data_IF_592195858969
#
_entry.id   IF_592195858969
#
_cell.length_a   1.000
_cell.length_b   1.000
_cell.length_c   1.000
_cell.angle_alpha   90.00
_cell.angle_beta   90.00
_cell.angle_gamma   90.00
#
_symmetry.space_group_name_H-M   'P 1'
#
loop_
_entity.id
_entity.type
_entity.pdbx_description
1 polymer ?
#
# COMPACT_ATOMS: atom_id res chain seq x y z
N UNK A 1 22.29 31.25 -24.75
CA UNK A 1 20.99 30.63 -25.31
C UNK A 1 20.35 31.67 -25.91
N UNK A 2 19.45 31.93 -26.59
CA UNK A 2 18.79 33.08 -27.77
C UNK A 2 17.50 33.25 -26.54
N UNK A 3 16.89 34.37 -26.09
CA UNK A 3 15.91 34.62 -25.20
C UNK A 3 14.29 34.28 -26.15
N UNK A 4 13.65 33.79 -25.26
CA UNK A 4 12.12 33.39 -26.52
C UNK A 4 11.54 34.38 -26.69
N UNK A 5 11.70 35.40 -27.91
CA UNK A 5 10.98 36.52 -28.02
C UNK A 5 9.48 36.41 -28.55
N UNK A 6 9.16 34.93 -28.89
CA UNK A 6 8.04 35.06 -29.12
C UNK A 6 6.75 34.76 -27.66
N UNK A 7 7.48 33.96 -26.88
CA UNK A 7 6.45 34.05 -25.50
C UNK A 7 6.74 35.38 -24.89
N UNK A 8 7.73 36.04 -25.25
CA UNK A 8 7.95 37.63 -24.69
C UNK A 8 6.64 38.44 -25.37
N UNK A 9 6.66 38.33 -26.73
CA UNK A 9 5.41 38.86 -27.84
C UNK A 9 4.17 38.36 -27.49
N UNK A 10 4.26 37.47 -26.90
CA UNK A 10 2.84 36.84 -26.65
C UNK A 10 2.38 37.20 -25.05
N UNK A 11 3.24 37.09 -24.28
CA UNK A 11 2.94 37.92 -23.33
C UNK A 11 2.53 39.43 -22.99
N UNK A 12 3.71 40.28 -24.05
CA UNK A 12 2.94 41.73 -24.00
C UNK A 12 1.68 42.32 -24.79
N UNK A 13 1.37 41.01 -25.85
CA UNK A 13 0.38 41.38 -26.21
C UNK A 13 -1.44 41.10 -25.59
N UNK A 14 -0.93 39.58 -25.10
CA UNK A 14 -1.82 39.72 -23.46
C UNK A 14 -1.83 40.29 -22.11
N UNK A 15 -0.97 41.49 -22.06
CA UNK A 15 -0.97 42.31 -21.38
C UNK A 15 -0.92 41.95 -19.78
N UNK A 16 -0.39 40.69 -20.05
CA UNK A 16 0.92 40.16 -18.99
C UNK A 16 1.45 40.62 -18.30
N UNK A 17 2.04 40.43 -17.19
CA UNK A 17 3.25 40.67 -16.00
C UNK A 17 3.44 39.28 -15.95
N UNK A 18 4.72 38.95 -15.71
CA UNK A 18 5.71 37.77 -15.36
C UNK A 18 4.94 36.89 -14.63
N UNK A 19 4.38 37.56 -12.96
CA UNK A 19 3.81 37.11 -11.81
C UNK A 19 2.48 36.30 -12.16
N UNK A 20 1.67 37.19 -12.93
CA UNK A 20 0.49 37.17 -13.26
C UNK A 20 0.01 35.85 -14.38
N UNK A 21 1.37 35.95 -15.15
CA UNK A 21 1.47 34.62 -16.11
C UNK A 21 1.53 33.58 -15.24
N UNK A 22 2.78 33.41 -13.83
CA UNK A 22 2.82 32.25 -13.19
C UNK A 22 1.52 32.01 -11.92
N UNK A 23 0.69 32.64 -11.65
CA UNK A 23 -0.40 32.18 -11.09
C UNK A 23 -1.44 31.79 -11.80
N UNK A 24 -1.77 32.71 -13.52
CA UNK A 24 -2.59 32.05 -14.51
C UNK A 24 -2.15 30.06 -14.78
N UNK A 25 -0.93 30.18 -14.31
CA UNK A 25 -0.20 28.12 -14.64
C UNK A 25 -0.48 27.70 -13.61
N UNK A 26 -0.53 28.30 -12.45
CA UNK A 26 -0.71 27.62 -11.32
C UNK A 26 -2.12 27.27 -10.83
N UNK A 27 -2.90 28.27 -11.78
CA UNK A 27 -4.35 27.76 -11.18
C UNK A 27 -4.75 27.16 -12.38
N UNK A 28 -3.99 26.70 -12.93
CA UNK A 28 -4.69 25.52 -14.14
C UNK A 28 -3.84 24.45 -13.63
N UNK A 29 -2.68 24.01 -12.94
CA UNK A 29 -1.99 23.03 -12.18
C UNK A 29 -3.31 22.88 -11.25
N UNK A 30 -3.68 24.05 -10.01
CA UNK A 30 -4.50 23.68 -9.29
C UNK A 30 -5.60 22.87 -9.81
N UNK A 31 -6.48 23.44 -10.38
CA UNK A 31 -7.41 22.75 -10.97
C UNK A 31 -7.44 21.21 -12.03
N UNK A 32 -6.33 20.67 -11.89
CA UNK A 32 -6.01 19.53 -12.30
C UNK A 32 -5.50 18.43 -10.73
N UNK A 33 -5.60 19.10 -9.67
CA UNK A 33 -5.52 18.72 -8.58
C UNK A 33 -3.78 18.69 -8.06
N UNK A 34 -3.17 19.65 -8.22
CA UNK A 34 -1.70 19.56 -8.41
C UNK A 34 -1.24 21.17 -7.64
N UNK A 35 -0.07 21.08 -6.72
CA UNK A 35 0.36 22.14 -6.39
C UNK A 35 0.73 22.82 -7.52
N UNK A 36 0.74 24.38 -7.12
CA UNK A 36 1.37 25.40 -8.23
C UNK A 36 2.62 25.62 -8.04
N UNK A 37 3.33 25.19 -8.91
CA UNK A 37 5.03 25.16 -8.72
C UNK A 37 5.62 26.49 -9.35
N UNK A 38 5.07 26.99 -9.83
CA UNK A 38 5.48 27.67 -11.27
C UNK A 38 5.77 29.56 -10.36
N UNK A 39 6.64 30.17 -10.56
CA UNK A 39 7.06 31.21 -9.43
C UNK A 39 7.51 32.27 -10.91
N UNK A 40 7.32 33.74 -11.04
CA UNK A 40 8.03 34.45 -11.64
C UNK A 40 9.72 34.31 -12.06
N UNK A 41 10.34 33.77 -11.21
CA UNK A 41 11.18 33.01 -11.56
C UNK A 41 10.87 32.01 -12.51
N UNK A 42 10.35 30.79 -12.45
CA UNK A 42 10.51 30.08 -13.67
C UNK A 42 9.91 30.99 -15.19
N UNK A 43 9.29 31.52 -15.17
CA UNK A 43 8.54 32.42 -16.37
C UNK A 43 9.87 32.86 -17.21
N UNK A 44 10.48 33.97 -15.94
CA UNK A 44 12.21 34.18 -16.30
C UNK A 44 13.04 33.26 -17.24
N UNK A 45 12.67 32.27 -16.61
CA UNK A 45 13.63 31.41 -17.51
C UNK A 45 12.78 30.61 -18.74
N UNK A 46 11.98 30.51 -19.05
CA UNK A 46 11.08 30.86 -20.14
C UNK A 46 11.60 31.91 -21.15
N UNK A 47 11.28 32.51 -20.99
CA UNK A 47 11.50 34.48 -21.48
C UNK A 47 13.15 34.19 -21.76
N UNK A 48 14.02 33.85 -20.77
CA UNK A 48 15.97 33.61 -20.86
C UNK A 48 16.24 32.71 -22.04
N UNK A 49 15.05 31.51 -22.06
CA UNK A 49 15.42 30.75 -23.24
C UNK A 49 16.27 29.25 -22.13
N UNK A 50 16.22 29.69 -21.09
CA UNK A 50 17.04 28.67 -19.65
C UNK A 50 16.50 27.19 -19.82
N UNK A 51 15.12 27.24 -19.90
CA UNK A 51 14.36 26.21 -19.89
C UNK A 51 14.04 26.32 -21.52
N UNK A 52 14.54 25.43 -22.73
CA UNK A 52 14.21 24.87 -23.68
C UNK A 52 12.97 24.50 -24.09
N UNK A 53 12.38 23.55 -23.14
CA UNK A 53 11.34 22.26 -22.99
C UNK A 53 10.56 22.47 -21.64
N UNK A 54 9.51 23.64 -21.53
CA UNK A 54 8.79 23.51 -20.02
C UNK A 54 8.01 22.01 -19.62
N UNK A 55 7.42 21.55 -18.64
CA UNK A 55 6.91 20.36 -18.56
C UNK A 55 5.43 20.62 -18.99
N UNK A 56 5.55 19.46 -19.68
CA UNK A 56 3.92 18.85 -20.66
C UNK A 56 2.92 19.90 -19.99
N UNK A 57 2.55 20.02 -18.99
CA UNK A 57 1.22 20.20 -17.66
C UNK A 57 1.30 21.87 -18.28
N UNK A 58 2.70 22.68 -17.68
CA UNK A 58 3.06 23.92 -18.12
C UNK A 58 2.82 24.38 -19.11
N UNK A 59 3.05 23.07 -20.74
CA UNK A 59 2.86 23.85 -21.86
C UNK A 59 1.37 24.06 -22.22
N UNK A 60 0.23 22.36 -21.61
CA UNK A 60 -0.59 22.78 -21.64
C UNK A 60 -1.74 24.01 -21.31
N UNK A 61 -0.88 24.44 -20.10
CA UNK A 61 -1.66 25.86 -19.71
C UNK A 61 -1.14 26.99 -20.51
N UNK A 62 0.39 27.11 -21.49
CA UNK A 62 0.48 28.04 -21.96
C UNK A 62 -0.12 28.18 -23.35
N UNK A 63 -0.60 26.82 -23.87
CA UNK A 63 -0.87 26.52 -24.85
C UNK A 63 -2.51 27.13 -25.03
N UNK A 64 -3.50 26.60 -23.83
CA UNK A 64 -4.67 27.05 -23.65
C UNK A 64 -4.91 28.46 -22.99
N UNK A 65 -3.80 29.00 -22.74
CA UNK A 65 -3.86 30.90 -22.70
C UNK A 65 -3.99 31.71 -23.78
N UNK A 66 -2.40 30.94 -24.54
CA UNK A 66 -2.37 32.20 -25.39
C UNK A 66 -2.82 31.57 -27.05
N UNK A 67 -3.76 30.39 -26.97
CA UNK A 67 -4.53 29.74 -28.11
C UNK A 67 -3.26 29.01 -29.52
N UNK A 68 -1.92 28.75 -29.11
CA UNK A 68 -0.79 28.83 -30.06
C UNK A 68 -0.06 27.64 -29.09
N UNK A 69 0.14 26.87 -30.17
CA UNK A 69 0.94 25.42 -29.54
C UNK A 69 2.74 25.87 -28.56
N UNK A 70 3.43 25.18 -28.22
CA UNK A 70 4.50 25.69 -27.05
C UNK A 70 5.84 25.52 -27.86
N UNK A 71 5.38 25.18 -29.88
CA UNK A 71 6.67 25.08 -30.54
C UNK A 71 6.17 26.34 -31.22
N UNK A 72 5.24 27.50 -31.58
CA UNK A 72 4.65 28.37 -31.90
C UNK A 72 5.24 29.93 -30.83
N UNK A 73 4.83 29.32 -29.27
CA UNK A 73 5.43 30.29 -28.33
C UNK A 73 7.20 30.57 -28.27
N UNK A 74 7.98 29.64 -28.90
CA UNK A 74 9.26 29.55 -29.32
C UNK A 74 9.96 28.75 -28.22
N UNK A 75 9.30 27.70 -27.76
CA UNK A 75 10.10 26.39 -26.96
C UNK A 75 10.29 25.02 -28.10
N UNK A 76 11.47 24.64 -27.40
CA UNK A 76 12.15 24.20 -28.92
C UNK A 76 12.50 22.96 -28.16
N UNK A 77 11.97 21.61 -28.89
CA UNK A 77 11.72 20.52 -28.06
C UNK A 77 13.27 20.08 -28.33
N UNK A 78 13.67 18.95 -27.35
CA UNK A 78 15.10 18.52 -27.41
C UNK A 78 15.20 17.41 -28.59
N UNK A 79 16.01 16.95 -29.31
CA UNK A 79 16.37 16.26 -30.04
C UNK A 79 16.22 14.84 -29.27
N UNK A 80 15.16 13.97 -29.99
CA UNK A 80 14.51 12.38 -29.10
C UNK A 80 16.12 11.65 -29.50
N UNK A 81 16.53 11.45 -28.47
CA UNK A 81 18.07 10.47 -28.25
C UNK A 81 17.63 9.16 -28.95
N UNK A 82 18.35 9.43 -30.36
CA UNK A 82 18.71 8.44 -30.75
C UNK A 82 19.65 7.41 -29.81
N UNK A 83 19.13 6.01 -29.18
CA UNK A 83 20.82 5.22 -28.73
C UNK A 83 20.92 4.81 -29.85
N UNK A 84 22.58 5.00 -29.46
CA UNK A 84 23.13 4.44 -30.66
C UNK A 84 24.15 3.30 -30.15
N UNK A 85 23.45 1.94 -30.45
CA UNK A 85 24.15 0.38 -30.64
C UNK A 85 24.12 -0.21 -31.87
N UNK A 86 24.10 -0.30 -32.77
CA UNK A 86 24.82 -1.18 -33.52
C UNK A 86 26.04 -1.26 -34.75
N UNK A 87 27.53 -1.18 -34.31
CA UNK A 87 28.13 -0.93 -35.67
C UNK A 87 28.59 -2.72 -35.61
N UNK A 88 28.27 -2.84 -37.05
CA UNK A 88 28.93 -3.10 -38.31
C UNK A 88 28.50 -3.25 -39.18
N UNK A 89 30.27 -2.87 -40.05
CA UNK A 89 30.00 -2.89 -41.44
C UNK A 89 30.47 -3.53 -42.18
N UNK A 90 31.23 -3.62 -43.84
CA UNK A 90 30.81 -2.78 -44.81
C UNK A 90 30.52 -3.20 -45.87
N UNK A 91 30.32 -1.88 -46.93
CA UNK A 91 30.38 -1.87 -48.26
C UNK A 91 29.56 -2.25 -49.65
N UNK A 92 28.73 -1.55 -49.97
CA UNK A 92 29.18 -1.62 -52.03
C UNK A 92 27.57 -2.39 -52.18
N UNK A 93 26.51 -1.06 -52.32
CA UNK A 93 26.43 -1.06 -53.70
C UNK A 93 25.50 0.08 -54.54
N UNK A 94 26.53 1.00 -54.93
CA UNK A 94 25.83 2.48 -55.80
C UNK A 94 25.06 1.21 -56.68
N UNK A 95 23.62 1.92 -58.02
CA UNK A 95 23.85 1.80 -59.17
C UNK A 95 23.69 0.21 -59.46
N UNK A 96 22.63 -0.40 -60.04
CA UNK A 96 22.35 -1.08 -60.64
C UNK A 96 20.94 -0.93 -61.15
N UNK A 97 20.59 -0.48 -62.42
CA UNK A 97 18.81 -0.49 -62.90
C UNK A 97 19.41 -1.73 -63.43
N UNK A 98 18.30 -2.87 -63.07
CA UNK A 98 17.84 -3.69 -64.18
C UNK A 98 16.71 -4.80 -64.17
N UNK A 99 15.32 -4.20 -64.35
CA UNK A 99 14.54 -5.22 -64.99
C UNK A 99 13.23 -6.23 -64.64
N UNK A 100 12.12 -6.35 -64.28
CA UNK A 100 11.25 -7.86 -64.44
C UNK A 100 10.52 -7.88 -62.90
N UNK A 101 9.48 -7.26 -62.90
CA UNK A 101 8.28 -7.97 -62.97
C UNK A 101 7.93 -8.67 -61.98
N UNK A 102 7.19 -8.13 -60.63
CA UNK A 102 5.58 -8.95 -60.46
C UNK A 102 4.78 -7.95 -59.16
N UNK A 103 4.01 -7.75 -59.23
CA UNK A 103 2.98 -7.02 -58.58
C UNK A 103 2.93 -7.92 -57.18
N UNK A 104 3.56 -7.63 -56.25
CA UNK A 104 3.19 -7.88 -54.60
C UNK A 104 2.32 -7.04 -53.80
N UNK A 105 1.26 -7.24 -54.10
CA UNK A 105 0.10 -5.84 -53.28
C UNK A 105 0.55 -5.97 -52.15
N UNK A 106 1.20 -4.75 -51.54
CA UNK A 106 1.52 -4.60 -49.79
C UNK A 106 0.39 -4.01 -49.26
N UNK A 107 -0.60 -5.60 -48.78
CA UNK A 107 -1.24 -5.22 -47.56
C UNK A 107 -0.90 -4.48 -46.45
N UNK A 108 -1.24 -3.50 -46.42
CA UNK A 108 -0.67 -2.40 -45.15
C UNK A 108 -0.84 -3.13 -44.27
N UNK A 109 -0.50 -4.02 -43.36
CA UNK A 109 -0.49 -4.73 -41.80
C UNK A 109 -0.35 -3.56 -41.06
N UNK A 110 -1.72 -3.15 -40.49
CA UNK A 110 -2.26 -1.90 -39.61
C UNK A 110 -0.98 -1.87 -38.92
N UNK A 111 -0.16 -1.52 -38.42
CA UNK A 111 1.29 -1.66 -37.07
C UNK A 111 0.40 -0.97 -36.08
N UNK A 112 -0.01 -1.85 -35.43
CA UNK A 112 -0.51 -1.50 -34.04
C UNK A 112 0.64 -0.84 -33.46
N UNK A 113 0.49 0.37 -33.15
CA UNK A 113 1.51 1.02 -31.97
C UNK A 113 2.11 0.29 -31.38
N UNK A 114 3.64 0.10 -31.00
CA UNK A 114 3.59 -0.86 -30.12
C UNK A 114 2.92 -0.62 -28.77
N UNK A 115 2.26 -1.32 -28.09
CA UNK A 115 1.38 -1.04 -26.94
C UNK A 115 2.85 -0.60 -25.46
N UNK A 116 2.82 0.57 -26.00
CA UNK A 116 3.88 0.89 -24.48
C UNK A 116 3.54 1.17 -22.85
N UNK A 117 3.96 0.35 -22.63
CA UNK A 117 3.03 0.84 -20.93
C UNK A 117 3.70 1.71 -19.97
N UNK A 118 2.99 2.54 -19.41
CA UNK A 118 3.01 4.08 -18.95
C UNK A 118 2.98 3.94 -17.47
N UNK A 119 3.31 5.37 -16.80
CA UNK A 119 2.78 5.64 -15.85
C UNK A 119 1.27 5.77 -15.47
N UNK A 120 0.36 5.35 -16.63
CA UNK A 120 -1.11 5.99 -16.20
C UNK A 120 -1.59 4.17 -16.16
N UNK A 121 -0.67 3.54 -16.37
CA UNK A 121 -1.22 1.90 -16.02
C UNK A 121 -1.00 1.00 -14.93
N UNK A 122 0.51 1.65 -14.00
CA UNK A 122 0.57 2.01 -12.93
C UNK A 122 -0.15 2.81 -11.70
N UNK A 123 -1.05 3.68 -12.15
CA UNK A 123 -1.50 4.48 -11.71
C UNK A 123 -2.80 4.04 -11.72
N UNK A 124 -3.63 3.20 -12.60
CA UNK A 124 -4.68 2.59 -13.01
C UNK A 124 -4.93 0.78 -11.70
N UNK A 125 -3.82 0.51 -11.89
CA UNK A 125 -3.58 -0.91 -10.73
C UNK A 125 -3.24 -0.21 -9.41
N UNK A 126 -2.68 0.74 -9.00
CA UNK A 126 -2.61 1.27 -7.93
C UNK A 126 -4.09 2.01 -7.05
N UNK A 127 -4.38 2.55 -7.49
CA UNK A 127 -6.23 2.77 -7.86
C UNK A 127 -6.64 1.06 -7.29
N UNK A 128 -7.07 0.31 -8.21
CA UNK A 128 -7.68 -0.75 -8.09
C UNK A 128 -7.47 -1.43 -6.63
N UNK A 129 -5.63 -1.82 -6.39
CA UNK A 129 -5.16 -2.02 -5.09
C UNK A 129 -6.31 -1.23 -3.76
N UNK A 130 -5.89 0.33 -3.83
CA UNK A 130 -6.87 1.35 -2.67
C UNK A 130 -7.87 0.63 -2.82
N UNK A 131 -8.92 0.55 -3.69
CA UNK A 131 -10.13 -0.42 -3.71
C UNK A 131 -10.42 -1.51 -2.51
N UNK A 132 -9.21 -2.23 -2.69
CA UNK A 132 -9.12 -3.86 -2.34
C UNK A 132 -8.88 -3.66 -0.79
N UNK A 133 -7.98 -2.35 -0.62
CA UNK A 133 -7.42 -2.03 0.46
C UNK A 133 -8.54 -1.73 1.65
N UNK A 134 -9.20 -0.75 1.36
CA UNK A 134 -10.50 -0.62 1.95
C UNK A 134 -11.65 -1.69 1.92
N UNK A 135 -11.82 -2.61 1.26
CA UNK A 135 -12.56 -3.61 1.55
C UNK A 135 -12.01 -4.72 2.38
N UNK A 136 -10.81 -4.42 2.45
CA UNK A 136 -10.16 -5.67 3.53
C UNK A 136 -10.49 -4.54 5.22
N UNK A 137 -9.93 -3.58 4.95
CA UNK A 137 -10.23 -2.80 6.05
C UNK A 137 -12.09 -2.72 6.78
N UNK A 138 -12.89 -3.11 5.94
CA UNK A 138 -13.93 -3.08 6.24
C UNK A 138 -14.54 -4.59 6.59
N UNK A 139 -14.37 -5.53 5.73
CA UNK A 139 -15.10 -6.99 5.81
C UNK A 139 -14.19 -7.78 6.29
N UNK A 140 -12.82 -7.15 6.13
CA UNK A 140 -11.21 -8.40 6.13
C UNK A 140 -11.11 -9.75 5.69
N UNK A 141 -10.15 -10.65 5.29
CA UNK A 141 -9.63 -11.26 4.37
C UNK A 141 -11.04 -12.18 4.22
N UNK A 142 -11.23 -12.91 2.74
CA UNK A 142 -11.85 -13.45 2.14
C UNK A 142 -11.27 -14.01 0.63
N UNK A 143 -12.47 -15.20 0.23
CA UNK A 143 -12.29 -15.66 -1.10
C UNK A 143 -12.06 -14.85 -2.32
N UNK A 144 -13.11 -14.19 -1.90
CA UNK A 144 -13.29 -13.24 -3.50
C UNK A 144 -11.98 -12.37 -3.23
N UNK A 145 -11.77 -11.69 -2.29
CA UNK A 145 -10.71 -10.43 -2.14
C UNK A 145 -8.78 -11.04 -2.45
N UNK A 146 -8.91 -12.42 -2.31
CA UNK A 146 -7.76 -12.86 -3.18
C UNK A 146 -7.82 -13.35 -3.96
N UNK A 147 -9.36 -13.64 -4.90
CA UNK A 147 -8.76 -14.09 -6.02
C UNK A 147 -9.05 -12.13 -6.70
N UNK A 148 -9.17 -11.24 -6.25
CA UNK A 148 -9.52 -10.46 -6.84
C UNK A 148 -7.85 -9.17 -6.85
N UNK A 149 -6.98 -9.63 -5.65
CA UNK A 149 -5.76 -9.69 -5.65
C UNK A 149 -5.19 -10.35 -6.65
N UNK A 150 -4.99 -11.81 -6.80
CA UNK A 150 -4.11 -12.21 -6.98
C UNK A 150 -4.74 -12.03 -8.48
N UNK A 151 -5.60 -11.53 -9.56
CA UNK A 151 -5.80 -10.92 -10.57
C UNK A 151 -5.16 -9.82 -11.32
N UNK A 152 -5.48 -8.90 -9.84
CA UNK A 152 -4.64 -7.46 -9.85
C UNK A 152 -2.74 -7.84 -10.31
N UNK A 153 -2.45 -8.64 -9.50
CA UNK A 153 -1.14 -9.05 -9.71
C UNK A 153 -0.75 -9.89 -11.30
N UNK A 154 -1.55 -10.71 -11.64
CA UNK A 154 -1.48 -11.15 -12.64
C UNK A 154 -0.98 -9.74 -13.65
N UNK A 155 -2.19 -8.83 -13.73
CA UNK A 155 -2.28 -8.05 -14.95
C UNK A 155 -0.72 -6.78 -14.47
N UNK A 156 -0.14 -6.92 -13.47
CA UNK A 156 0.92 -5.95 -13.30
C UNK A 156 1.38 -6.75 -13.68
N UNK A 157 2.23 -7.89 -13.60
CA UNK A 157 3.00 -9.17 -14.37
C UNK A 157 3.17 -9.52 -15.82
N UNK A 158 1.66 -9.25 -16.58
CA UNK A 158 1.28 -9.41 -17.87
C UNK A 158 2.05 -7.78 -18.39
N UNK A 159 1.68 -6.70 -18.12
CA UNK A 159 1.94 -5.09 -18.02
C UNK A 159 3.76 -5.43 -18.17
N UNK A 160 4.25 -5.68 -17.08
CA UNK A 160 5.38 -6.12 -17.10
C UNK A 160 6.54 -6.46 -18.15
N UNK A 161 5.58 -7.58 -19.10
CA UNK A 161 6.33 -8.24 -20.12
C UNK A 161 6.15 -7.29 -21.63
N UNK A 162 5.53 -6.44 -21.15
CA UNK A 162 5.33 -5.13 -22.83
C UNK A 162 6.56 -5.01 -22.39
N UNK A 163 6.09 -3.63 -23.88
CA UNK A 163 7.38 -2.99 -23.87
C UNK A 163 7.33 -1.80 -22.90
N UNK A 164 8.46 -1.67 -21.83
CA UNK A 164 8.50 -1.02 -20.71
C UNK A 164 9.62 -0.19 -20.07
N UNK A 165 9.80 1.13 -19.94
CA UNK A 165 11.35 1.59 -19.42
C UNK A 165 11.90 0.68 -18.06
N UNK A 166 13.19 0.58 -17.85
CA UNK A 166 13.20 0.00 -16.15
C UNK A 166 12.99 0.62 -14.82
N UNK A 167 12.18 1.56 -15.25
CA UNK A 167 11.56 2.43 -13.97
C UNK A 167 9.89 1.90 -14.36
N UNK A 168 9.01 1.54 -15.49
CA UNK A 168 7.88 1.77 -15.50
C UNK A 168 8.14 -0.42 -14.73
N UNK A 169 9.11 -0.71 -15.25
CA UNK A 169 9.42 -2.10 -14.82
C UNK A 169 9.12 -2.44 -13.44
N UNK A 170 10.24 -2.06 -12.52
CA UNK A 170 10.51 -1.79 -11.13
C UNK A 170 8.42 -1.55 -10.18
N UNK A 171 8.10 -0.49 -10.80
CA UNK A 171 7.03 -0.16 -10.30
C UNK A 171 6.17 -1.31 -11.09
N UNK A 172 5.53 -2.09 -11.40
CA UNK A 172 4.94 -2.73 -12.18
C UNK A 172 4.98 -4.16 -10.97
N UNK A 173 6.16 -4.52 -10.60
CA UNK A 173 7.12 -5.41 -9.73
C UNK A 173 6.53 -4.88 -8.50
N UNK A 174 6.38 -3.77 -8.22
CA UNK A 174 6.34 -3.34 -6.68
C UNK A 174 4.84 -3.49 -6.35
N UNK A 175 3.60 -2.97 -7.84
CA UNK A 175 2.38 -3.43 -7.64
C UNK A 175 2.11 -4.63 -7.73
N UNK A 176 2.44 -5.47 -8.60
CA UNK A 176 2.13 -6.82 -7.95
C UNK A 176 2.51 -7.45 -7.16
N UNK A 177 4.03 -7.41 -6.51
CA UNK A 177 4.18 -7.63 -4.83
C UNK A 177 3.67 -7.05 -3.86
N UNK A 178 3.11 -6.20 -4.06
CA UNK A 178 1.51 -5.41 -2.96
C UNK A 178 0.17 -6.01 -3.03
N UNK A 179 -0.47 -6.58 -4.56
CA UNK A 179 -1.30 -7.40 -4.39
C UNK A 179 -1.27 -8.67 -3.81
N UNK A 180 -0.09 -9.28 -4.32
CA UNK A 180 0.42 -10.67 -3.86
C UNK A 180 0.42 -10.67 -2.19
N UNK A 181 0.74 -9.52 -1.78
CA UNK A 181 0.73 -9.29 0.05
C UNK A 181 -0.64 -8.82 0.32
N UNK A 182 -1.70 -8.59 -0.64
CA UNK A 182 -2.86 -8.33 -0.44
C UNK A 182 -3.49 -9.55 -0.12
N UNK A 183 -3.69 -10.78 -1.42
CA UNK A 183 -3.65 -11.54 -1.34
C UNK A 183 -3.44 -12.65 -0.04
N UNK A 184 -1.80 -12.32 0.46
CA UNK A 184 -1.35 -13.30 1.47
C UNK A 184 -2.41 -12.57 2.87
N UNK A 185 -2.78 -11.45 2.74
CA UNK A 185 -3.61 -10.72 4.59
C UNK A 185 -4.70 -11.23 3.92
N UNK A 186 -5.50 -11.45 3.15
CA UNK A 186 -6.97 -12.28 2.98
C UNK A 186 -6.81 -13.13 3.28
N UNK A 187 -5.80 -14.44 3.00
CA UNK A 187 -5.78 -16.04 3.27
C UNK A 187 -5.19 -15.73 4.81
N UNK A 188 -4.48 -15.17 4.98
CA UNK A 188 -4.24 -14.88 6.87
C UNK A 188 -5.83 -14.80 8.30
N UNK A 189 -6.29 -13.92 7.47
CA UNK A 189 -7.67 -13.51 8.06
C UNK A 189 -8.14 -14.73 7.52
N UNK A 190 -8.64 -15.49 6.48
CA UNK A 190 -9.19 -16.32 6.61
C UNK A 190 -8.86 -17.83 6.95
N UNK A 191 -7.57 -17.47 7.66
CA UNK A 191 -7.27 -18.94 8.22
C UNK A 191 -6.60 -19.94 7.31
N UNK A 192 -6.45 -19.72 5.72
CA UNK A 192 -5.57 -20.32 4.64
C UNK A 192 -4.27 -20.30 5.29
N UNK A 193 -3.35 -20.29 6.51
CA UNK A 193 -1.85 -19.97 6.17
C UNK A 193 -0.80 -20.98 5.48
N UNK A 194 -1.51 -22.22 5.04
CA UNK A 194 -0.70 -22.85 3.80
C UNK A 194 -0.46 -21.94 2.54
N UNK A 195 -1.74 -21.47 2.50
CA UNK A 195 -1.87 -20.69 1.13
C UNK A 195 -0.94 -18.88 1.33
N UNK A 196 -1.02 -18.62 2.47
CA UNK A 196 -0.62 -17.60 2.86
C UNK A 196 0.97 -17.15 3.05
N UNK A 197 1.48 -18.41 2.89
CA UNK A 197 3.15 -18.89 3.10
C UNK A 197 3.32 -18.38 1.97
N UNK A 198 2.68 -19.26 0.74
CA UNK A 198 2.73 -19.37 -0.83
C UNK A 198 3.15 -17.47 -1.33
N UNK A 199 1.70 -16.94 -0.86
CA UNK A 199 1.96 -15.39 -0.99
C UNK A 199 2.67 -14.71 -1.14
N UNK A 200 3.49 -14.98 0.63
CA UNK A 200 4.02 -13.98 0.99
C UNK A 200 5.80 -14.92 0.84
N UNK A 201 5.99 -15.81 -0.09
CA UNK A 201 7.15 -16.10 -0.84
C UNK A 201 6.77 -15.37 -2.28
N UNK A 202 6.24 -15.31 -2.97
CA UNK A 202 5.70 -14.71 -4.02
C UNK A 202 5.93 -13.19 -4.13
N UNK A 203 5.45 -12.05 -2.89
CA UNK A 203 5.35 -11.22 -2.92
C UNK A 203 6.78 -10.83 -2.56
N UNK A 204 8.07 -11.49 -1.49
CA UNK A 204 9.24 -11.31 -1.85
C UNK A 204 9.55 -11.14 -2.54
N UNK A 205 9.66 -11.86 -3.40
CA UNK A 205 10.66 -12.58 -4.75
C UNK A 205 10.40 -11.29 -5.56
N UNK A 206 8.87 -10.80 -5.64
CA UNK A 206 8.50 -9.74 -6.58
C UNK A 206 8.90 -8.24 -6.16
N UNK A 207 9.05 -8.26 -4.63
CA UNK A 207 9.41 -6.83 -3.76
C UNK A 207 10.86 -6.83 -3.99
N UNK A 208 11.41 -8.00 -4.05
CA UNK A 208 13.35 -7.62 -4.64
C UNK A 208 13.47 -7.62 -6.36
N UNK A 209 12.45 -8.27 -7.10
CA UNK A 209 12.57 -7.51 -8.54
C UNK A 209 12.21 -5.75 -8.43
N UNK A 210 11.39 -5.37 -7.49
CA UNK A 210 11.06 -4.02 -7.33
C UNK A 210 12.01 -3.03 -7.20
N UNK A 211 13.03 -3.67 -6.30
CA UNK A 211 13.90 -2.93 -5.28
C UNK A 211 13.50 -2.07 -4.31
N UNK A 212 12.09 -2.70 -4.11
CA UNK A 212 11.06 -1.55 -3.12
C UNK A 212 11.09 -1.81 -1.32
N UNK A 213 11.65 -1.11 -0.53
CA UNK A 213 11.94 -1.22 0.59
C UNK A 213 10.73 -1.41 1.27
N UNK A 214 9.88 -0.69 0.69
CA UNK A 214 8.19 -0.67 1.54
C UNK A 214 7.44 -1.90 1.25
N UNK A 215 7.65 -2.73 -0.21
CA UNK A 215 6.96 -3.57 -0.21
C UNK A 215 7.83 -4.53 0.73
N UNK A 216 9.24 -4.69 0.79
CA UNK A 216 9.48 -5.85 1.41
C UNK A 216 9.40 -5.88 2.92
N UNK A 217 9.21 -4.35 3.76
CA UNK A 217 9.23 -4.23 5.06
C UNK A 217 7.73 -5.01 5.26
N UNK A 218 6.63 -4.36 4.21
CA UNK A 218 5.07 -5.21 4.69
C UNK A 218 5.40 -6.82 4.84
N UNK A 219 6.07 -7.28 3.67
CA UNK A 219 6.17 -8.75 3.57
C UNK A 219 6.65 -9.30 4.61
N UNK A 220 7.73 -8.85 5.38
CA UNK A 220 8.56 -9.48 6.55
C UNK A 220 7.59 -9.32 7.94
N UNK A 221 6.26 -7.91 7.91
CA UNK A 221 5.37 -7.81 8.26
C UNK A 221 4.84 -8.78 8.48
N UNK A 222 4.16 -9.29 7.53
CA UNK A 222 3.35 -10.09 7.58
C UNK A 222 3.57 -11.86 7.75
N UNK A 223 4.49 -11.89 7.68
CA UNK A 223 5.84 -12.79 7.88
C UNK A 223 5.48 -13.28 9.25
N UNK A 224 5.79 -12.42 9.69
CA UNK A 224 6.37 -11.86 11.63
C UNK A 224 4.60 -12.88 11.96
N UNK A 225 3.60 -11.96 11.02
CA UNK A 225 2.28 -12.61 11.63
C UNK A 225 2.07 -14.32 10.97
N UNK A 226 2.02 -14.55 10.18
CA UNK A 226 2.20 -15.81 9.93
C UNK A 226 2.95 -16.64 10.50
N UNK A 227 4.44 -16.47 11.30
CA UNK A 227 4.74 -17.76 11.80
C UNK A 227 4.37 -17.24 13.32
N UNK A 228 3.60 -16.20 13.68
CA UNK A 228 3.03 -16.01 14.94
C UNK A 228 1.72 -16.47 15.05
N UNK A 229 0.65 -17.45 13.85
CA UNK A 229 -0.27 -17.90 13.74
C UNK A 229 0.44 -19.48 13.44
N UNK A 230 1.34 -19.80 13.10
CA UNK A 230 1.77 -21.20 12.78
C UNK A 230 2.50 -21.79 14.81
N UNK A 231 2.17 -20.33 15.76
CA UNK A 231 2.80 -21.08 17.07
C UNK A 231 4.85 -21.71 16.65
N UNK A 232 5.28 -20.43 15.85
CA UNK A 232 6.75 -20.95 15.59
C UNK A 232 7.57 -19.67 16.09
N UNK A 233 7.76 -18.99 17.41
CA UNK A 233 8.15 -18.08 17.72
C UNK A 233 9.76 -17.61 17.55
N UNK A 234 10.84 -18.45 16.79
CA UNK A 234 11.69 -18.20 16.80
C UNK A 234 11.61 -17.18 15.32
N UNK A 235 10.92 -18.23 14.30
CA UNK A 235 11.00 -17.42 13.27
C UNK A 235 10.06 -16.18 12.92
N UNK A 236 8.80 -16.05 13.61
CA UNK A 236 8.18 -14.70 14.15
C UNK A 236 9.10 -13.70 14.61
N UNK A 237 9.82 -13.89 15.64
CA UNK A 237 11.22 -12.79 15.98
C UNK A 237 12.26 -12.66 14.60
N UNK A 238 12.40 -13.48 14.02
CA UNK A 238 13.66 -13.18 13.15
C UNK A 238 12.87 -12.51 12.16
N UNK A 239 11.72 -12.69 11.60
CA UNK A 239 10.58 -11.98 10.34
C UNK A 239 10.68 -10.77 10.96
N UNK A 240 9.82 -10.19 12.43
CA UNK A 240 10.02 -9.09 12.70
C UNK A 240 11.29 -8.14 12.91
N UNK A 241 12.70 -8.76 13.27
CA UNK A 241 13.88 -8.34 13.00
C UNK A 241 14.11 -8.04 11.60
N UNK A 242 13.85 -8.49 10.84
CA UNK A 242 13.94 -8.80 8.88
C UNK A 242 13.09 -7.60 8.78
N UNK A 243 11.93 -7.53 9.14
CA UNK A 243 11.12 -6.18 9.53
C UNK A 243 11.64 -4.52 9.87
N UNK A 244 12.45 -4.82 10.71
CA UNK A 244 12.93 -3.77 11.35
C UNK A 244 14.46 -3.34 10.65
N UNK A 245 14.77 -4.02 10.05
CA UNK A 245 16.55 -3.86 9.18
C UNK A 245 15.77 -3.19 7.87
N UNK A 246 15.19 -3.58 7.48
CA UNK A 246 14.53 -2.75 5.82
C UNK A 246 15.34 -0.95 5.70
N UNK A 247 15.21 -0.44 4.94
CA UNK A 247 15.98 0.77 4.92
C UNK A 247 15.00 1.41 5.30
N UNK A 248 13.35 1.53 4.87
CA UNK A 248 12.45 2.40 4.96
C UNK A 248 11.81 2.36 6.72
N UNK A 249 12.50 1.43 7.67
CA UNK A 249 12.58 1.62 8.78
C UNK A 249 13.42 2.25 9.77
N UNK A 250 14.89 2.47 8.98
CA UNK A 250 15.35 3.65 9.54
C UNK A 250 15.04 5.47 8.84
N UNK A 251 14.56 5.48 7.68
CA UNK A 251 14.10 6.72 7.17
C UNK A 251 12.46 6.98 7.61
N UNK A 252 11.82 6.64 8.03
CA UNK A 252 10.31 6.89 8.54
C UNK A 252 9.70 6.16 9.80
N UNK A 253 9.90 7.12 10.75
CA UNK A 253 9.00 6.85 12.30
C UNK A 253 7.74 5.54 12.19
N UNK A 254 7.03 6.31 11.29
CA UNK A 254 6.08 5.33 11.06
C UNK A 254 6.51 3.31 11.26
N UNK A 255 7.18 3.76 10.12
CA UNK A 255 7.73 2.40 10.02
C UNK A 255 8.55 1.77 10.73
N UNK A 256 9.11 2.58 11.88
CA UNK A 256 10.02 1.87 12.44
C UNK A 256 9.04 1.75 14.09
N UNK A 257 7.97 2.69 14.09
CA UNK A 257 7.01 2.15 14.88
C UNK A 257 6.14 0.60 14.83
N UNK A 258 5.72 0.56 13.55
CA UNK A 258 5.24 -0.76 13.19
C UNK A 258 6.16 -2.28 13.85
N UNK A 259 7.36 -1.99 12.98
CA UNK A 259 8.25 -3.00 13.01
C UNK A 259 8.42 -3.13 14.39
N UNK A 260 8.64 -1.84 15.48
CA UNK A 260 8.67 -2.55 16.80
C UNK A 260 7.51 -2.98 17.70
N UNK A 261 6.10 -2.62 17.35
CA UNK A 261 4.96 -3.11 18.10
C UNK A 261 5.45 -4.67 17.31
N UNK A 262 5.91 -4.76 16.15
CA UNK A 262 5.41 -6.67 15.75
C UNK A 262 5.85 -7.08 16.57
N UNK A 263 7.62 -6.61 16.96
CA UNK A 263 9.05 -6.92 17.12
C UNK A 263 8.48 -7.75 18.72
N UNK A 264 8.11 -6.52 19.39
CA UNK A 264 7.13 -6.92 20.53
C UNK A 264 5.87 -7.83 20.63
N UNK A 265 5.13 -8.08 19.88
CA UNK A 265 4.41 -9.32 20.26
C UNK A 265 5.05 -10.43 19.75
N UNK A 266 6.25 -10.42 18.54
CA UNK A 266 6.97 -11.77 18.54
C UNK A 266 7.61 -12.32 19.97
N UNK A 267 8.75 -10.84 20.62
CA UNK A 267 8.94 -11.00 21.75
C UNK A 267 8.30 -12.12 23.14
N UNK A 268 6.88 -11.38 23.15
CA UNK A 268 5.71 -11.39 24.25
C UNK A 268 5.90 -12.83 23.72
N UNK A 269 5.32 -13.97 22.61
CA UNK A 269 5.24 -14.78 22.19
C UNK A 269 6.07 -15.74 22.83
N UNK A 270 7.37 -15.20 22.06
CA UNK A 270 8.85 -16.22 22.75
C UNK A 270 9.16 -16.06 24.23
N UNK A 271 8.09 -15.67 24.60
CA UNK A 271 8.44 -16.02 26.65
C UNK A 271 9.36 -14.65 26.86
N UNK A 272 10.04 -13.99 26.38
CA UNK A 272 10.50 -12.92 26.52
C UNK A 272 10.21 -11.41 26.63
N UNK A 273 9.56 -11.82 27.68
CA UNK A 273 9.13 -10.53 28.80
C UNK A 273 9.81 -9.11 28.67
N UNK A 274 10.96 -9.02 28.65
CA UNK A 274 11.65 -7.43 28.57
C UNK A 274 11.38 -6.98 27.32
N UNK A 275 12.28 -7.83 26.66
CA UNK A 275 12.16 -7.93 24.70
C UNK A 275 10.90 -6.81 24.43
N UNK A 276 9.68 -7.66 24.90
CA UNK A 276 8.56 -7.52 24.69
C UNK A 276 8.31 -5.80 24.61
N UNK A 277 8.19 -5.52 26.18
CA UNK A 277 8.14 -3.96 26.86
C UNK A 277 9.19 -3.05 26.70
N UNK A 278 10.28 -3.55 26.41
CA UNK A 278 11.36 -2.99 25.27
C UNK A 278 10.95 -2.41 23.77
N UNK A 279 10.82 -3.18 23.30
CA UNK A 279 9.90 -2.75 21.64
C UNK A 279 8.63 -2.36 21.79
N UNK A 280 8.01 -1.96 22.51
CA UNK A 280 6.84 -1.21 22.58
C UNK A 280 6.92 0.21 23.40
N UNK A 281 7.97 0.20 24.08
CA UNK A 281 8.17 1.51 24.40
C UNK A 281 9.38 2.29 22.89
N UNK A 282 9.82 1.50 22.28
CA UNK A 282 10.43 2.18 20.77
C UNK A 282 9.54 2.40 20.26
N UNK A 283 8.30 1.45 19.66
CA UNK A 283 7.03 1.81 19.14
C UNK A 283 6.89 2.97 19.34
N UNK A 284 5.83 3.41 20.80
CA UNK A 284 5.53 4.67 20.95
C UNK A 284 6.56 5.74 20.81
N UNK A 285 7.75 5.91 21.00
CA UNK A 285 8.47 6.76 20.78
C UNK A 285 8.97 7.22 19.13
N UNK A 286 8.98 6.02 18.43
CA UNK A 286 8.87 6.20 17.01
C UNK A 286 7.52 6.88 16.33
N UNK A 287 6.24 6.46 16.93
CA UNK A 287 4.88 6.93 16.19
C UNK A 287 4.95 8.10 16.90
N UNK A 288 5.56 8.90 18.00
CA UNK A 288 5.37 10.42 18.36
C UNK A 288 6.17 11.17 17.86
N UNK A 289 6.65 10.56 17.17
CA UNK A 289 7.98 11.43 16.10
C UNK A 289 7.37 10.80 14.32
N UNK A 290 6.61 10.35 13.82
CA UNK A 290 6.26 9.98 12.80
C UNK A 290 5.10 11.92 12.51
N UNK A 291 5.76 11.98 11.22
CA UNK A 291 4.52 13.11 10.76
C UNK A 291 2.96 12.64 10.11
N UNK A 292 2.68 13.67 10.61
CA UNK A 292 0.72 13.18 10.11
C UNK A 292 0.44 13.31 8.74
N UNK A 293 1.17 14.73 7.83
CA UNK A 293 0.89 14.83 6.41
C UNK A 293 1.53 13.95 5.52
N UNK A 294 2.51 12.88 6.32
CA UNK A 294 3.26 12.74 4.89
C UNK A 294 2.34 11.18 4.02
N UNK A 295 2.69 11.70 3.05
CA UNK A 295 1.77 10.74 2.04
C UNK A 295 1.89 8.79 2.53
N UNK A 296 1.48 8.17 2.55
CA UNK A 296 0.93 7.13 2.77
C UNK A 296 0.95 5.82 2.12
N UNK A 297 1.61 4.91 2.22
CA UNK A 297 0.84 3.94 1.31
C UNK A 297 -0.36 3.71 1.73
N UNK A 298 -1.63 2.83 0.90
CA UNK A 298 -2.95 2.58 1.73
C UNK A 298 -2.85 1.47 2.51
N UNK A 299 -2.23 0.66 2.25
CA UNK A 299 -1.88 -0.48 3.22
C UNK A 299 -1.57 -0.15 4.49
N UNK A 300 -0.77 1.50 5.03
CA UNK A 300 -0.59 1.89 5.92
C UNK A 300 -1.61 2.52 6.69
N UNK A 301 -2.67 2.68 6.33
CA UNK A 301 -4.07 3.98 6.36
C UNK A 301 -4.85 3.15 7.86
N UNK A 302 -4.11 1.33 7.91
CA UNK A 302 -4.44 0.60 9.51
C UNK A 302 -3.77 1.27 10.65
N UNK A 303 -2.42 1.82 9.86
CA UNK A 303 -1.86 1.89 11.76
C UNK A 303 -1.28 3.20 11.74
N UNK A 304 -1.61 3.39 13.42
CA UNK A 304 -1.69 4.86 13.83
C UNK A 304 -1.50 4.45 15.28
N UNK A 305 -2.04 5.64 16.53
CA UNK A 305 -2.07 5.61 17.66
C UNK A 305 -2.84 4.56 18.20
N UNK A 306 -4.50 4.01 17.24
CA UNK A 306 -5.37 3.21 18.13
C UNK A 306 -4.77 1.65 17.83
N UNK A 307 -4.16 1.86 16.74
CA UNK A 307 -3.88 0.71 16.25
C UNK A 307 -2.37 -0.01 17.36
N UNK A 308 -1.34 0.67 17.15
CA UNK A 308 -0.63 0.71 18.44
C UNK A 308 -1.01 0.03 19.53
N UNK A 309 -2.07 0.72 20.08
CA UNK A 309 -2.31 0.17 21.84
C UNK A 309 -3.21 -1.49 21.25
N UNK A 310 -3.65 -1.42 20.04
CA UNK A 310 -4.03 -2.47 20.17
C UNK A 310 -3.11 -4.00 19.99
N UNK A 311 -1.77 -3.23 19.39
CA UNK A 311 -0.59 -4.55 19.09
C UNK A 311 -0.42 -4.75 20.83
N UNK A 312 -0.33 -3.32 21.53
CA UNK A 312 0.42 -3.61 22.66
C UNK A 312 -0.91 -4.02 23.53
N UNK A 313 -2.16 -4.41 23.54
CA UNK A 313 -2.58 -5.28 24.58
C UNK A 313 -2.60 -6.57 23.88
N UNK A 314 -2.27 -7.07 22.65
CA UNK A 314 -1.72 -8.44 22.24
C UNK A 314 -0.36 -8.81 23.22
N UNK A 315 0.18 -7.83 23.33
CA UNK A 315 1.69 -8.39 23.62
C UNK A 315 1.73 -8.34 24.88
N UNK A 316 0.67 -7.70 26.42
CA UNK A 316 0.77 -7.29 27.25
C UNK A 316 -0.09 -8.77 27.61
N UNK A 317 -1.06 -9.48 27.09
CA UNK A 317 -2.14 -10.60 26.96
C UNK A 317 -0.63 -11.81 27.01
N UNK A 318 -0.09 -12.00 25.98
CA UNK A 318 0.82 -12.78 25.70
C UNK A 318 1.91 -12.98 26.71
N UNK A 319 1.99 -12.07 27.51
CA UNK A 319 3.38 -12.01 28.42
C UNK A 319 2.30 -11.87 30.03
N UNK A 320 1.17 -12.32 30.24
CA UNK A 320 0.35 -12.67 31.57
C UNK A 320 -0.22 -11.44 32.36
N UNK A 321 -0.37 -10.46 31.53
CA UNK A 321 -0.81 -9.22 31.91
C UNK A 321 -2.23 -8.74 31.61
N UNK A 322 -3.02 -9.41 31.52
CA UNK A 322 -4.46 -9.19 31.01
C UNK A 322 -5.05 -7.74 31.70
N UNK A 323 -4.75 -6.86 32.79
CA UNK A 323 -5.47 -5.94 33.14
C UNK A 323 -5.03 -4.58 32.31
N UNK A 324 -3.50 -4.72 32.05
CA UNK A 324 -2.63 -4.11 31.13
C UNK A 324 -3.67 -4.29 29.44
N UNK A 325 -3.49 -5.59 29.37
CA UNK A 325 -3.95 -5.81 28.02
C UNK A 325 -5.37 -5.28 27.98
N UNK A 326 -6.20 -5.61 28.97
CA UNK A 326 -7.57 -4.80 28.62
C UNK A 326 -7.85 -3.15 28.53
N UNK A 327 -6.92 -2.36 29.37
CA UNK A 327 -6.96 -1.44 29.36
C UNK A 327 -6.27 -0.42 28.15
N UNK A 328 -5.22 -1.44 27.17
CA UNK A 328 -5.12 -1.26 25.72
C UNK A 328 -6.33 -1.21 24.62
N UNK A 329 -6.71 -1.86 25.13
CA UNK A 329 -7.68 -3.08 24.22
C UNK A 329 -9.07 -1.25 24.55
N UNK A 330 -9.64 -0.91 25.26
CA UNK A 330 -10.66 0.06 25.58
C UNK A 330 -9.83 1.35 24.74
N UNK A 331 -8.53 1.78 25.15
CA UNK A 331 -8.18 2.62 24.71
C UNK A 331 -7.77 2.31 22.82
N UNK A 332 -7.55 1.49 22.57
CA UNK A 332 -7.30 0.76 21.42
C UNK A 332 -8.37 1.33 20.41
N UNK A 333 -9.74 0.86 21.13
CA UNK A 333 -11.46 0.72 20.59
C UNK A 333 -11.83 2.25 20.85
N UNK A 334 -11.26 3.24 21.82
CA UNK A 334 -11.40 4.64 21.38
C UNK A 334 -11.20 5.23 20.41
N UNK A 335 -9.67 4.64 19.83
CA UNK A 335 -8.91 5.62 18.51
C UNK A 335 -9.11 5.06 17.20
N UNK A 336 -9.30 3.36 17.68
CA UNK A 336 -9.75 3.07 16.03
C UNK A 336 -10.40 3.61 15.30
N UNK A 337 -10.49 4.30 14.55
CA UNK A 337 -11.85 5.11 13.60
C UNK A 337 -12.69 3.96 13.08
N UNK A 338 -13.97 4.71 13.35
CA UNK A 338 -15.07 3.23 12.69
C UNK A 338 -15.25 2.98 11.87
N UNK A 339 -14.33 3.51 10.31
CA UNK A 339 -14.57 2.91 9.29
C UNK A 339 -13.45 1.05 9.27
N UNK A 340 -12.94 1.12 10.48
CA UNK A 340 -11.71 0.12 10.06
C UNK A 340 -12.95 -1.21 11.33
N UNK A 341 -13.95 -1.28 10.50
CA UNK A 341 -14.59 -2.13 11.33
C UNK A 341 -13.87 -3.89 11.47
N UNK A 342 -12.98 -4.42 10.60
CA UNK A 342 -12.01 -5.62 11.18
C UNK A 342 -11.25 -5.26 11.92
N UNK A 343 -10.19 -4.06 12.02
CA UNK A 343 -9.45 -3.94 13.53
C UNK A 343 -10.19 -3.71 14.86
N UNK A 344 -11.35 -2.83 15.02
CA UNK A 344 -12.07 -2.81 15.72
C UNK A 344 -12.70 -3.77 16.15
N UNK A 345 -13.66 -5.11 15.33
CA UNK A 345 -14.11 -6.57 15.67
C UNK A 345 -12.70 -7.16 16.38
N UNK A 346 -11.48 -7.08 16.04
CA UNK A 346 -10.63 -7.89 16.59
C UNK A 346 -10.15 -7.33 17.66
N UNK A 347 -10.10 -6.21 17.94
CA UNK A 347 -9.74 -5.26 19.66
C UNK A 347 -11.09 -5.44 20.17
N UNK A 348 -12.27 -5.81 19.99
CA UNK A 348 -13.28 -6.14 20.81
C UNK A 348 -12.97 -7.78 21.34
N UNK A 349 -13.06 -8.49 20.36
CA UNK A 349 -12.38 -10.01 20.73
C UNK A 349 -11.48 -9.98 21.83
N UNK A 350 -10.43 -9.15 21.84
CA UNK A 350 -9.02 -9.65 22.24
C UNK A 350 -9.20 -8.65 23.99
N UNK A 351 -10.64 -7.42 23.72
CA UNK A 351 -10.70 -6.90 25.35
C UNK A 351 -11.18 -8.24 26.21
N UNK A 352 -12.01 -8.80 25.05
CA UNK A 352 -13.37 -9.89 25.73
C UNK A 352 -12.24 -11.18 26.16
N UNK A 353 -11.33 -11.64 25.43
CA UNK A 353 -10.66 -12.32 26.21
C UNK A 353 -9.67 -12.08 27.85
N UNK A 354 -8.97 -10.55 27.41
CA UNK A 354 -8.56 -10.00 28.09
C UNK A 354 -9.26 -9.95 29.66
N UNK A 355 -10.69 -9.50 29.73
CA UNK A 355 -11.90 -9.81 30.30
C UNK A 355 -11.93 -11.01 31.27
N UNK A 356 -12.04 -11.87 30.47
CA UNK A 356 -11.26 -13.43 30.83
C UNK A 356 -10.33 -13.87 31.20
N UNK A 357 -9.50 -13.39 30.86
CA UNK A 357 -8.06 -13.82 31.72
C UNK A 357 -8.17 -13.09 33.36
N UNK A 358 -9.01 -12.07 33.54
CA UNK A 358 -8.93 -11.65 34.56
C UNK A 358 -10.13 -12.42 35.62
N UNK A 359 -10.78 -13.12 35.03
CA UNK A 359 -12.10 -13.73 35.94
C UNK A 359 -13.14 -12.89 35.88
N UNK A 360 -13.27 -11.92 34.94
CA UNK A 360 -14.56 -10.96 34.74
C UNK A 360 -15.61 -12.12 33.91
N UNK A 361 -16.08 -12.72 34.00
CA UNK A 361 -16.73 -13.87 33.11
C UNK A 361 -18.07 -13.29 32.51
N UNK A 362 -18.91 -12.45 33.53
CA UNK A 362 -20.09 -12.01 32.77
C UNK A 362 -20.06 -10.70 31.83
N UNK A 363 -19.16 -9.85 32.02
CA UNK A 363 -18.33 -8.53 31.38
C UNK A 363 -17.64 -9.46 30.05
N UNK A 364 -16.60 -10.45 30.08
CA UNK A 364 -16.14 -10.98 28.94
C UNK A 364 -17.41 -11.56 28.47
N UNK A 365 -18.52 -12.03 28.27
CA UNK A 365 -19.46 -12.63 27.69
C UNK A 365 -20.07 -11.38 27.16
N UNK A 366 -20.30 -10.48 27.62
CA UNK A 366 -21.04 -9.47 27.38
C UNK A 366 -19.99 -9.01 25.84
N UNK A 367 -18.63 -8.19 26.68
CA UNK A 367 -18.36 -7.87 25.52
C UNK A 367 -18.06 -8.68 24.41
N UNK A 368 -17.44 -9.92 24.28
CA UNK A 368 -17.42 -11.19 22.95
C UNK A 368 -19.20 -10.91 22.22
N UNK A 369 -20.15 -10.82 22.42
CA UNK A 369 -21.08 -10.56 21.60
C UNK A 369 -21.13 -9.34 21.07
N UNK A 370 -20.53 -8.33 21.61
CA UNK A 370 -20.48 -7.08 20.95
C UNK A 370 -19.65 -7.01 19.67
N UNK A 371 -18.89 -8.15 19.03
CA UNK A 371 -17.85 -7.98 17.80
C UNK A 371 -19.00 -8.78 17.05
N UNK A 372 -20.28 -9.29 16.98
CA UNK A 372 -21.24 -9.04 16.00
C UNK A 372 -21.85 -7.78 15.50
N UNK A 373 -21.77 -6.86 16.65
CA UNK A 373 -22.66 -5.90 16.29
C UNK A 373 -21.46 -4.82 15.49
N UNK A 374 -20.09 -4.69 16.00
CA UNK A 374 -18.78 -4.08 15.48
C UNK A 374 -18.81 -4.57 14.11
N UNK A 375 -19.41 -5.59 13.60
CA UNK A 375 -19.01 -6.48 12.28
C UNK A 375 -20.30 -6.06 11.35
N UNK A 376 -21.40 -5.60 12.01
CA UNK A 376 -22.31 -5.21 10.98
C UNK A 376 -22.88 -6.31 10.38
N UNK A 377 -22.90 -7.59 11.28
CA UNK A 377 -23.68 -8.97 11.07
C UNK A 377 -22.95 -9.34 10.06
N UNK A 378 -22.10 -8.91 9.36
CA UNK A 378 -21.44 -9.63 8.18
C UNK A 378 -20.62 -11.21 8.82
N UNK A 379 -20.09 -11.56 8.19
CA UNK A 379 -19.89 -13.34 8.25
C UNK A 379 -17.86 -12.82 8.73
N UNK A 380 -17.85 -13.43 10.47
CA UNK A 380 -16.95 -12.97 10.54
C UNK A 380 -15.51 -13.52 9.95
N UNK A 381 -14.40 -12.94 9.45
CA UNK A 381 -13.08 -13.53 9.15
C UNK A 381 -12.46 -14.79 9.71
N UNK A 382 -11.90 -15.56 9.63
CA UNK A 382 -11.77 -17.15 9.82
C UNK A 382 -10.74 -16.54 11.28
N UNK A 383 -10.07 -15.87 11.16
CA UNK A 383 -9.04 -15.14 12.21
C UNK A 383 -9.79 -15.03 13.31
N UNK A 384 -11.05 -13.72 13.18
CA UNK A 384 -11.13 -13.45 14.46
C UNK A 384 -12.88 -14.67 14.82
N UNK A 385 -12.95 -15.55 13.94
CA UNK A 385 -13.81 -16.92 14.48
C UNK A 385 -13.05 -17.76 15.38
N UNK A 386 -11.68 -17.90 15.08
CA UNK A 386 -10.68 -18.67 15.74
C UNK A 386 -10.57 -18.21 17.11
N UNK A 387 -10.18 -16.91 17.06
CA UNK A 387 -10.25 -15.85 18.51
C UNK A 387 -11.40 -16.10 19.41
N UNK A 388 -12.62 -16.08 18.60
CA UNK A 388 -13.92 -16.53 19.76
C UNK A 388 -14.00 -17.74 19.82
N UNK A 389 -13.21 -18.59 19.42
CA UNK A 389 -13.01 -20.13 19.13
C UNK A 389 -11.99 -20.03 20.69
N UNK A 390 -11.08 -20.24 21.05
CA UNK A 390 -9.73 -19.77 21.72
C UNK A 390 -10.58 -19.12 23.01
N UNK A 391 -11.64 -17.59 22.84
CA UNK A 391 -12.55 -17.23 23.99
C UNK A 391 -13.31 -18.59 24.43
N UNK A 392 -14.42 -19.05 23.81
CA UNK A 392 -15.16 -20.42 23.97
C UNK A 392 -14.81 -21.15 25.14
N UNK A 393 -13.39 -21.45 24.42
CA UNK A 393 -12.40 -22.38 24.99
C UNK A 393 -12.20 -22.18 26.33
N UNK A 394 -11.39 -20.99 26.46
CA UNK A 394 -11.18 -20.91 27.60
C UNK A 394 -12.38 -20.41 28.79
N UNK A 395 -13.25 -20.29 28.31
CA UNK A 395 -14.28 -19.97 29.03
C UNK A 395 -15.32 -21.03 29.59
N UNK A 396 -15.50 -22.52 28.28
CA UNK A 396 -15.58 -23.64 29.15
C UNK A 396 -14.86 -23.93 30.16
N UNK A 397 -13.26 -23.75 29.90
CA UNK A 397 -12.61 -24.26 31.02
C UNK A 397 -12.49 -23.55 32.54
N UNK A 398 -12.58 -22.62 32.21
CA UNK A 398 -12.73 -21.44 33.76
C UNK A 398 -13.80 -21.39 34.34
N UNK A 399 -14.83 -21.45 33.72
CA UNK A 399 -16.28 -21.25 34.37
C UNK A 399 -17.41 -21.91 33.38
N UNK A 400 -17.21 -23.23 33.54
CA UNK A 400 -18.14 -23.80 32.54
C UNK A 400 -19.83 -23.65 32.80
N UNK A 401 -20.22 -23.75 34.19
CA UNK A 401 -21.52 -23.91 34.94
C UNK A 401 -22.05 -22.33 34.71
N UNK A 402 -21.29 -21.22 34.73
CA UNK A 402 -22.21 -19.81 34.67
C UNK A 402 -23.07 -19.83 34.21
N UNK A 403 -24.42 -19.03 34.25
CA UNK A 403 -25.27 -18.35 32.96
C UNK A 403 -24.37 -17.70 31.98
N UNK A 404 -23.89 -16.80 32.65
CA UNK A 404 -22.97 -16.15 30.98
C UNK A 404 -22.37 -17.71 30.04
N UNK A 405 -22.01 -18.29 30.44
CA UNK A 405 -21.13 -19.13 29.88
C UNK A 405 -22.19 -20.22 28.94
N UNK A 406 -23.47 -20.27 29.43
CA UNK A 406 -24.24 -21.44 29.30
C UNK A 406 -24.92 -19.85 27.59
N UNK A 407 -25.16 -19.43 28.13
CA UNK A 407 -25.92 -17.93 26.90
C UNK A 407 -24.59 -17.99 25.86
N UNK A 408 -23.61 -17.81 26.50
CA UNK A 408 -22.76 -17.47 25.33
C UNK A 408 -22.55 -18.97 24.45
N UNK A 409 -22.68 -20.17 25.33
CA UNK A 409 -22.25 -21.25 24.53
C UNK A 409 -23.91 -21.67 23.42
N UNK A 410 -24.72 -21.40 23.81
CA UNK A 410 -26.11 -21.17 23.06
C UNK A 410 -25.95 -20.03 21.64
N UNK A 411 -25.44 -18.86 21.94
CA UNK A 411 -24.87 -18.15 20.69
C UNK A 411 -24.17 -18.50 20.12
N UNK A 412 -22.98 -19.02 20.44
CA UNK A 412 -21.71 -19.59 19.95
C UNK A 412 -21.89 -20.72 19.00
N UNK A 413 -22.92 -21.76 19.23
CA UNK A 413 -23.60 -22.36 18.65
C UNK A 413 -24.42 -22.06 17.22
N UNK A 414 -25.45 -21.31 17.54
CA UNK A 414 -26.21 -20.61 16.61
C UNK A 414 -25.21 -20.45 15.51
N UNK A 415 -24.18 -19.14 15.60
CA UNK A 415 -23.55 -18.42 14.36
C UNK A 415 -22.09 -19.54 14.00
N UNK A 416 -21.85 -20.20 14.38
CA UNK A 416 -20.87 -21.63 14.25
C UNK A 416 -21.99 -22.42 13.02
N UNK A 417 -22.89 -22.48 13.25
CA UNK A 417 -24.04 -23.91 12.68
C UNK A 417 -24.49 -23.41 11.36
N UNK A 418 -24.43 -21.77 11.11
CA UNK A 418 -25.08 -20.73 9.75
C UNK A 418 -24.10 -20.71 9.19
N UNK A 419 -22.36 -20.67 9.18
CA UNK A 419 -21.39 -20.70 8.54
C UNK A 419 -20.59 -21.82 8.04
#
# INVERSE_FOLDING_TARGET
>A
MEANRHLAEALGKAGLTQGELADVVNDHLRSLGREGTVTDRTVRQWLTGKTRWPHTRQREALERLFGCTAEELGFVRPPSRRDPTRTEDPVLRRNFLAAAGTAAASVPLGGSRPFTVGTTDVIRLRNGLDRLTALDNTKGGHEDLERAALRGAAKALELQQHGASQRIRRRLFSVAANYTAMAAQSTMDARALERTGVHLREALYLAGMAKDPIAQFRVWNLQAMLAGHLNEPPAAVDAALAAQATAVTRQDPLFASLAHARTAISHARAGNRQGALRSLGYAEAALAKAPEDEPRPSWMAFYGHGELLALTAIAHDSIALPASAEAASHRALAAIPEGFRRNRGLATARLALAQLHQGDVEQACSTAVHVFAVMDDEPLPGRMRSLLGDFHRDLITTAPNTPAAREWTDLYRNHWSQA
#
